data_IF_080744815869
#
_entry.id   IF_080744815869
#
_cell.length_a   1.000
_cell.length_b   1.000
_cell.length_c   1.000
_cell.angle_alpha   90.00
_cell.angle_beta   90.00
_cell.angle_gamma   90.00
#
_symmetry.space_group_name_H-M   'P 1'
#
loop_
_entity.id
_entity.type
_entity.pdbx_description
1 polymer ?
#
# COMPACT_ATOMS: atom_id res chain seq x y z
N UNK A 1 19.49 -1.97 3.72
CA UNK A 1 18.74 -0.40 4.28
C UNK A 1 17.43 -0.09 4.33
N UNK A 2 16.75 0.38 5.57
CA UNK A 2 15.55 0.26 5.71
C UNK A 2 14.61 1.54 4.74
N UNK A 3 13.99 1.58 4.24
CA UNK A 3 13.05 3.07 3.73
C UNK A 3 12.03 3.63 4.89
N UNK A 4 11.99 4.41 5.14
CA UNK A 4 10.53 5.49 5.53
C UNK A 4 9.40 4.75 4.85
N UNK A 5 8.69 4.52 5.80
CA UNK A 5 7.35 4.51 4.77
C UNK A 5 6.22 5.31 5.29
N UNK A 6 5.47 6.37 4.58
CA UNK A 6 4.69 7.17 4.99
C UNK A 6 3.09 6.92 4.01
N UNK A 7 2.65 7.52 4.77
CA UNK A 7 0.72 7.51 4.29
C UNK A 7 0.45 8.58 3.11
N UNK A 8 0.02 8.73 1.73
CA UNK A 8 -0.80 9.60 1.66
C UNK A 8 -1.94 9.71 2.74
N UNK A 9 -2.28 11.03 2.80
CA UNK A 9 -3.61 11.06 4.04
C UNK A 9 -4.27 10.53 3.61
N UNK A 10 -4.95 10.44 2.65
CA UNK A 10 -6.26 9.43 1.91
C UNK A 10 -5.81 8.23 2.21
N UNK A 11 -4.58 7.32 1.96
CA UNK A 11 -4.23 6.35 2.27
C UNK A 11 -4.32 6.20 3.83
N UNK A 12 -4.09 6.65 4.94
CA UNK A 12 -3.61 6.64 5.82
C UNK A 12 -5.26 6.48 6.39
N UNK A 13 -6.26 7.31 6.18
CA UNK A 13 -7.75 6.96 6.64
C UNK A 13 -8.43 5.75 6.12
N UNK A 14 -7.80 4.97 4.60
CA UNK A 14 -8.23 3.75 4.29
C UNK A 14 -8.11 2.43 5.12
N UNK A 15 -6.13 2.85 5.51
CA UNK A 15 -5.86 1.66 6.49
C UNK A 15 -6.28 1.74 8.19
N UNK A 16 -7.04 2.63 8.77
CA UNK A 16 -7.50 3.12 9.73
C UNK A 16 -8.95 2.73 9.50
N UNK A 17 -9.56 3.02 8.46
CA UNK A 17 -11.23 2.25 8.34
C UNK A 17 -11.08 0.83 8.38
N UNK A 18 -9.94 0.44 7.41
CA UNK A 18 -9.95 -1.30 7.08
C UNK A 18 -9.34 -1.90 8.69
N UNK A 19 -8.87 -1.22 9.03
CA UNK A 19 -8.05 -2.15 10.43
C UNK A 19 -9.12 -1.82 11.68
N UNK A 20 -9.74 -0.55 11.57
CA UNK A 20 -11.20 -0.80 13.09
C UNK A 20 -11.87 -1.99 12.62
N UNK A 21 -12.49 -2.01 11.37
CA UNK A 21 -13.31 -2.78 11.15
C UNK A 21 -12.84 -4.14 11.05
N UNK A 22 -11.72 -4.65 11.16
CA UNK A 22 -11.09 -6.00 10.59
C UNK A 22 -9.92 -5.98 12.00
N UNK A 23 -9.92 -5.99 13.42
CA UNK A 23 -9.14 -6.34 14.09
C UNK A 23 -8.16 -7.38 14.02
N UNK A 24 -8.39 -8.35 13.27
CA UNK A 24 -7.83 -9.42 13.41
C UNK A 24 -6.63 -8.97 12.39
N UNK A 25 -6.44 -8.34 11.46
CA UNK A 25 -5.63 -7.30 10.66
C UNK A 25 -4.49 -7.06 11.05
N UNK A 26 -4.61 -6.37 12.29
CA UNK A 26 -3.49 -5.68 13.01
C UNK A 26 -2.15 -6.40 12.68
N UNK A 27 -1.86 -7.51 13.23
CA UNK A 27 -0.58 -8.14 13.12
C UNK A 27 -0.15 -8.25 11.56
N UNK A 28 -1.40 -8.72 10.72
CA UNK A 28 -0.66 -8.78 9.37
C UNK A 28 0.09 -7.46 8.83
N UNK A 29 -0.76 -6.62 9.29
CA UNK A 29 -0.86 -5.81 8.46
C UNK A 29 0.74 -4.76 9.09
N UNK A 30 0.87 -4.84 10.10
CA UNK A 30 2.38 -4.38 10.72
C UNK A 30 3.49 -5.18 9.60
N UNK A 31 3.27 -6.21 9.82
CA UNK A 31 4.33 -6.98 8.91
C UNK A 31 4.29 -6.61 7.58
N UNK A 32 3.08 -6.50 6.77
CA UNK A 32 3.20 -5.99 5.22
C UNK A 32 4.19 -4.66 5.20
N UNK A 33 3.76 -4.12 6.69
CA UNK A 33 4.46 -2.29 6.83
C UNK A 33 6.48 -2.76 7.02
N UNK A 34 6.26 -3.75 7.72
CA UNK A 34 7.82 -3.75 8.13
C UNK A 34 8.47 -4.21 6.74
N UNK A 35 7.78 -4.74 5.58
CA UNK A 35 8.16 -6.16 4.55
C UNK A 35 8.21 -4.45 3.33
N UNK A 36 7.89 -3.80 3.62
CA UNK A 36 7.78 -2.85 2.51
C UNK A 36 8.92 -1.76 2.97
N UNK A 37 9.33 -1.39 4.19
CA UNK A 37 10.21 -1.05 4.68
C UNK A 37 11.44 -1.79 4.37
N UNK A 38 11.62 -2.86 4.38
CA UNK A 38 12.80 -3.46 4.38
C UNK A 38 12.97 -3.96 2.12
N UNK A 39 12.22 -4.20 2.00
CA UNK A 39 12.85 -4.84 0.63
C UNK A 39 11.62 -4.38 0.00
N UNK A 40 10.96 -3.17 -0.45
CA UNK A 40 10.13 -2.67 -1.41
C UNK A 40 10.43 -2.70 -2.97
N UNK A 41 11.45 -3.07 -3.00
CA UNK A 41 11.61 -3.43 -4.47
C UNK A 41 10.85 -4.71 -5.23
N UNK A 42 10.79 -5.91 -3.99
CA UNK A 42 10.83 -6.87 -4.49
C UNK A 42 9.39 -7.22 -5.21
N UNK A 43 8.35 -5.80 -4.97
CA UNK A 43 6.84 -6.43 -5.18
C UNK A 43 6.86 -5.63 -6.58
N UNK A 44 5.71 -6.31 -6.97
CA UNK A 44 5.41 -6.38 -8.33
C UNK A 44 4.68 -4.87 -8.95
N UNK A 45 5.40 -4.34 -10.22
CA UNK A 45 5.45 -3.14 -10.94
C UNK A 45 3.62 -3.24 -11.14
N UNK A 46 3.05 -1.85 -11.70
CA UNK A 46 1.76 -2.00 -12.09
C UNK A 46 2.42 -1.40 -13.27
N UNK A 47 0.92 -0.88 -14.47
CA UNK A 47 1.74 -0.97 -15.57
C UNK A 47 0.83 0.21 -16.26
N UNK A 48 1.08 1.22 -17.86
CA UNK A 48 -0.25 2.01 -17.81
C UNK A 48 0.14 3.62 -16.37
N UNK A 49 -1.09 3.81 -16.35
CA UNK A 49 -1.18 5.42 -15.55
C UNK A 49 -0.18 4.63 -14.26
N UNK A 50 -0.11 3.89 -13.74
CA UNK A 50 0.43 2.94 -12.33
C UNK A 50 2.03 2.53 -12.48
N UNK A 51 2.45 3.12 -13.46
CA UNK A 51 3.52 2.74 -13.66
C UNK A 51 5.29 2.66 -12.70
N UNK A 52 4.74 4.11 -12.14
CA UNK A 52 5.25 4.24 -10.74
C UNK A 52 5.01 3.40 -9.79
N UNK A 53 3.86 3.02 -9.83
CA UNK A 53 4.02 2.46 -8.61
C UNK A 53 3.68 0.78 -8.86
N UNK A 54 4.19 0.14 -7.36
CA UNK A 54 3.94 -1.34 -6.55
C UNK A 54 2.66 -1.51 -6.05
N UNK A 55 2.14 -3.25 -6.23
CA UNK A 55 1.14 -3.12 -5.43
C UNK A 55 1.55 -4.47 -4.49
N UNK A 56 1.14 -4.51 -2.82
CA UNK A 56 1.36 -5.42 -2.26
C UNK A 56 -0.04 -6.15 -2.31
N UNK A 57 -0.24 -7.51 -2.46
CA UNK A 57 -1.57 -8.14 -2.79
C UNK A 57 -1.46 -8.50 -0.86
N UNK A 58 -3.54 -8.79 -0.61
CA UNK A 58 -3.87 -9.35 0.46
C UNK A 58 -5.19 -9.65 0.39
N UNK A 59 -5.38 -10.42 1.42
CA UNK A 59 -7.05 -10.65 2.06
C UNK A 59 -7.31 -9.77 3.02
N UNK A 60 -8.88 -8.96 2.61
CA UNK A 60 -10.00 -9.16 3.95
C UNK A 60 -10.73 -9.64 3.81
N UNK A 61 -11.30 -10.79 4.67
CA UNK A 61 -12.54 -11.42 4.76
C UNK A 61 -12.66 -12.40 3.32
N UNK A 62 -11.48 -12.91 3.44
CA UNK A 62 -11.54 -13.62 1.87
C UNK A 62 -11.39 -12.85 0.53
N UNK A 63 -12.10 -11.77 0.69
CA UNK A 63 -11.63 -10.48 -0.74
C UNK A 63 -10.50 -9.75 -1.08
N UNK A 64 -9.96 -9.98 -2.48
CA UNK A 64 -8.92 -9.64 -2.95
C UNK A 64 -8.30 -7.66 -2.63
N UNK A 65 -7.81 -7.53 -1.78
CA UNK A 65 -7.14 -5.92 -1.64
C UNK A 65 -5.97 -5.56 -2.51
N UNK A 66 -5.82 -4.53 -2.27
CA UNK A 66 -4.16 -3.84 -2.77
C UNK A 66 -3.95 -3.22 -1.86
N UNK A 67 -2.56 -3.09 -1.51
CA UNK A 67 -1.62 -2.02 -1.16
C UNK A 67 -0.45 -1.44 -2.16
N UNK A 68 -1.26 -0.09 -2.70
CA UNK A 68 -0.59 0.49 -3.53
C UNK A 68 0.57 1.52 -3.38
N UNK A 69 1.51 1.46 -3.93
CA UNK A 69 2.55 2.25 -2.86
C UNK A 69 3.99 2.48 -4.29
N UNK A 70 4.47 3.71 -3.77
CA UNK A 70 5.42 4.11 -4.74
C UNK A 70 7.08 3.94 -4.19
N UNK A 71 8.02 4.43 -4.33
CA UNK A 71 9.63 4.18 -4.09
C UNK A 71 9.73 5.16 -4.29
N UNK A 72 10.27 6.08 -3.76
CA UNK A 72 11.31 7.71 -3.90
C UNK A 72 12.39 7.58 -3.04
N UNK A 73 13.32 6.98 -4.45
CA UNK A 73 15.02 6.46 -3.67
C UNK A 73 15.59 7.80 -3.47
N UNK A 74 15.24 9.39 -3.26
CA UNK A 74 16.18 10.06 -3.47
C UNK A 74 16.03 10.06 -2.23
N UNK A 75 14.83 10.21 -1.32
CA UNK A 75 14.32 10.15 -0.11
C UNK A 75 14.40 9.12 1.11
N UNK A 76 14.48 8.00 0.47
CA UNK A 76 14.59 6.91 0.87
C UNK A 76 13.18 6.47 1.38
N UNK A 77 12.04 6.39 1.09
CA UNK A 77 10.62 6.49 1.12
C UNK A 77 9.80 5.97 0.18
N UNK A 78 9.37 5.14 0.99
CA UNK A 78 8.15 4.51 0.54
C UNK A 78 6.79 5.22 0.82
N UNK A 79 6.34 5.54 -0.01
CA UNK A 79 4.77 6.23 0.35
C UNK A 79 3.69 5.84 -0.49
N UNK A 80 2.85 5.05 0.49
CA UNK A 80 1.59 4.10 0.06
C UNK A 80 0.24 4.92 -0.01
N UNK A 81 -0.14 4.72 -1.56
CA UNK A 81 -1.06 6.01 -2.46
C UNK A 81 -2.23 5.56 -1.61
N UNK A 82 -2.53 4.78 -2.24
CA UNK A 82 -3.87 3.73 -1.92
C UNK A 82 -4.08 2.82 -1.23
N UNK A 83 -5.10 2.30 -0.29
CA UNK A 83 -5.28 0.85 0.42
C UNK A 83 -7.12 0.30 -0.13
N UNK A 84 -7.08 -0.64 -0.67
CA UNK A 84 -8.91 -1.07 -0.76
C UNK A 84 -8.64 -2.21 -1.43
N UNK A 85 -9.77 -2.50 -2.22
CA UNK A 85 -10.51 -3.63 -2.85
C UNK A 85 -9.89 -3.08 -4.04
N UNK A 86 -9.44 -4.63 -5.15
CA UNK A 86 -8.71 -3.79 -6.24
C UNK A 86 -9.27 -3.31 -7.47
N UNK A 87 -10.26 -3.00 -7.80
CA UNK A 87 -10.91 -2.19 -8.66
C UNK A 87 -10.15 -0.51 -7.34
N UNK A 88 -11.20 -0.36 -6.60
CA UNK A 88 -11.17 0.67 -6.02
C UNK A 88 -9.61 1.38 -5.46
N UNK A 89 -8.88 0.37 -5.38
CA UNK A 89 -7.49 0.74 -4.67
C UNK A 89 -7.04 1.67 -6.08
N UNK A 90 -7.13 1.02 -7.06
CA UNK A 90 -6.71 1.45 -8.52
C UNK A 90 -6.71 2.51 -8.93
N UNK A 91 -8.48 2.74 -9.19
CA UNK A 91 -9.17 4.14 -9.03
C UNK A 91 -8.41 5.28 -8.43
N UNK A 92 -8.41 4.81 -6.90
CA UNK A 92 -8.01 5.80 -6.02
C UNK A 92 -6.77 6.76 -6.34
N UNK A 93 -5.29 5.45 -6.37
CA UNK A 93 -4.58 5.68 -6.82
C UNK A 93 -3.83 6.71 -7.99
N UNK A 94 -4.32 6.23 -9.23
CA UNK A 94 -4.66 6.97 -10.44
C UNK A 94 -4.76 8.37 -10.00
N UNK A 95 -5.98 8.67 -9.37
CA UNK A 95 -6.11 9.88 -8.88
C UNK A 95 -5.29 10.91 -7.68
N UNK A 96 -4.69 10.24 -7.05
CA UNK A 96 -3.55 11.04 -6.33
C UNK A 96 -2.19 11.02 -6.77
N UNK A 97 -2.16 10.55 -8.06
CA UNK A 97 -0.70 10.57 -8.27
C UNK A 97 -0.16 11.83 -9.78
#
# INVERSE_FOLDING_TARGET
MTFNVEFHPKAAKEAKDMLRMNLELNYDFRQYLEELAEEPYKFPKKKGKLKSCRALYFKVKGNAWRLIFRIIDARDLVEIVAIGPHEDAYSSAVKRL
#
